data_IF_261966885300
#
_entry.id   IF_261966885300
#
_cell.length_a   1.000
_cell.length_b   1.000
_cell.length_c   1.000
_cell.angle_alpha   90.00
_cell.angle_beta   90.00
_cell.angle_gamma   90.00
#
_symmetry.space_group_name_H-M   'P 1'
#
loop_
_entity.id
_entity.type
_entity.pdbx_description
1 polymer ?
#
# COMPACT_ATOMS: atom_id res chain seq x y z
N UNK A 1 -35.32 -10.05 -18.29
CA UNK A 1 -33.80 -9.45 -17.45
C UNK A 1 -32.43 -9.21 -17.95
N UNK A 2 -32.09 -8.24 -17.95
CA UNK A 2 -30.42 -8.46 -18.40
C UNK A 2 -29.46 -9.27 -17.13
N UNK A 3 -29.21 -10.82 -18.05
CA UNK A 3 -27.90 -10.78 -17.29
C UNK A 3 -27.02 -10.65 -16.86
N UNK A 4 -26.13 -10.76 -15.77
CA UNK A 4 -25.13 -10.07 -15.78
C UNK A 4 -23.86 -10.91 -15.39
N UNK A 5 -22.92 -11.10 -16.15
CA UNK A 5 -21.61 -12.02 -15.83
C UNK A 5 -20.72 -11.24 -15.37
N UNK A 6 -20.29 -12.16 -13.71
CA UNK A 6 -19.10 -11.57 -13.43
C UNK A 6 -18.75 -12.40 -11.94
N UNK A 7 -17.52 -12.34 -12.00
CA UNK A 7 -17.27 -13.51 -10.60
C UNK A 7 -17.69 -12.49 -9.53
N UNK A 8 -18.60 -12.66 -8.48
CA UNK A 8 -18.74 -12.13 -7.39
C UNK A 8 -18.13 -12.11 -6.15
N UNK A 9 -17.00 -13.48 -6.32
CA UNK A 9 -16.79 -13.89 -5.27
C UNK A 9 -14.97 -14.68 -5.73
N UNK A 10 -14.23 -13.60 -6.29
CA UNK A 10 -12.81 -13.55 -6.66
C UNK A 10 -11.83 -14.08 -5.27
N UNK A 11 -10.86 -14.86 -5.93
CA UNK A 11 -9.89 -15.25 -5.48
C UNK A 11 -8.86 -14.08 -5.02
N UNK A 12 -8.32 -14.38 -3.78
CA UNK A 12 -7.21 -13.39 -3.62
C UNK A 12 -5.93 -14.03 -4.06
N UNK A 13 -4.95 -13.49 -4.71
CA UNK A 13 -3.80 -13.53 -6.01
C UNK A 13 -2.54 -13.36 -5.19
N UNK A 14 -1.78 -14.21 -4.97
CA UNK A 14 -0.31 -14.04 -4.60
C UNK A 14 0.29 -13.35 -5.76
N UNK A 15 0.92 -11.74 -5.56
CA UNK A 15 1.85 -11.15 -6.54
C UNK A 15 3.25 -11.30 -6.40
N UNK A 16 3.66 -12.24 -5.29
CA UNK A 16 5.02 -12.87 -5.64
C UNK A 16 5.88 -12.29 -4.23
N UNK A 17 7.03 -12.73 -4.11
CA UNK A 17 7.86 -12.04 -3.31
C UNK A 17 8.42 -10.60 -3.56
N UNK A 18 8.40 -9.95 -2.34
CA UNK A 18 9.35 -8.82 -2.24
C UNK A 18 10.81 -9.01 -1.80
N UNK A 19 11.44 -7.88 -1.79
CA UNK A 19 12.60 -7.67 -0.60
C UNK A 19 12.37 -7.16 0.61
N UNK A 20 11.45 -6.73 0.73
CA UNK A 20 10.91 -6.51 1.65
C UNK A 20 9.39 -7.38 2.49
N UNK A 21 9.47 -8.25 1.59
CA UNK A 21 8.19 -8.92 2.28
C UNK A 21 7.37 -9.94 1.02
N UNK A 22 6.78 -9.72 1.30
CA UNK A 22 5.28 -10.16 0.10
C UNK A 22 4.19 -9.43 -0.09
N UNK A 23 3.13 -9.60 -1.00
CA UNK A 23 2.26 -8.80 -1.78
C UNK A 23 0.97 -9.55 -2.34
N UNK A 24 -0.04 -9.58 -1.38
CA UNK A 24 -1.16 -10.25 -1.97
C UNK A 24 -2.46 -9.32 -2.41
N UNK A 25 -3.02 -9.60 -4.07
CA UNK A 25 -3.92 -8.65 -4.35
C UNK A 25 -5.27 -9.38 -3.86
N UNK A 26 -6.20 -8.41 -2.63
CA UNK A 26 -7.20 -9.36 -2.22
C UNK A 26 -8.74 -9.02 -2.89
N UNK A 27 -8.43 -7.92 -3.79
CA UNK A 27 -9.54 -7.23 -5.05
C UNK A 27 -9.26 -6.73 -5.80
N UNK A 28 -9.98 -6.51 -6.78
CA UNK A 28 -9.76 -5.85 -8.19
C UNK A 28 -11.05 -5.28 -8.91
N UNK A 29 -10.85 -4.05 -8.71
CA UNK A 29 -12.07 -3.32 -9.50
C UNK A 29 -11.61 -2.75 -10.66
N UNK A 30 -11.70 -3.02 -12.16
CA UNK A 30 -10.34 -3.16 -13.01
C UNK A 30 -10.54 -1.52 -13.44
N UNK A 31 -9.69 -0.80 -13.82
CA UNK A 31 -9.37 0.71 -13.96
C UNK A 31 -9.93 1.59 -12.98
N UNK A 32 -10.14 0.72 -11.73
CA UNK A 32 -10.85 1.64 -10.71
C UNK A 32 -10.30 1.37 -9.04
N UNK A 33 -10.12 0.25 -8.76
CA UNK A 33 -9.29 0.01 -7.09
C UNK A 33 -8.70 -1.53 -6.93
N UNK A 34 -7.84 -1.20 -6.00
CA UNK A 34 -7.38 -2.21 -5.92
C UNK A 34 -7.41 -2.27 -4.18
N UNK A 35 -7.15 -3.57 -3.43
CA UNK A 35 -7.23 -3.45 -2.60
C UNK A 35 -6.08 -4.98 -1.98
N UNK A 36 -5.22 -4.50 -1.54
CA UNK A 36 -3.96 -5.31 -1.23
C UNK A 36 -3.82 -5.71 0.27
N UNK A 37 -2.73 -7.09 0.60
CA UNK A 37 -1.86 -6.98 1.62
C UNK A 37 -1.21 -7.07 1.53
N UNK A 38 0.11 -6.15 2.45
CA UNK A 38 1.71 -6.10 2.21
C UNK A 38 2.33 -6.58 3.81
N UNK A 39 2.71 -7.60 3.97
CA UNK A 39 3.79 -8.33 4.58
C UNK A 39 5.18 -8.14 5.11
N UNK A 40 5.81 -7.00 5.18
CA UNK A 40 6.93 -6.23 5.35
C UNK A 40 7.94 -7.15 6.58
N UNK A 41 8.89 -7.52 6.43
CA UNK A 41 9.71 -8.40 7.01
C UNK A 41 10.32 -6.88 8.01
N UNK A 42 10.66 -7.17 9.32
CA UNK A 42 11.42 -6.25 10.89
C UNK A 42 12.67 -5.77 9.56
N UNK A 43 13.17 -4.62 9.97
CA UNK A 43 14.43 -3.73 8.98
C UNK A 43 14.25 -3.83 7.68
N UNK A 44 13.15 -4.38 6.96
CA UNK A 44 13.22 -3.83 5.97
C UNK A 44 12.02 -2.47 5.74
N UNK A 45 12.97 -2.10 4.06
CA UNK A 45 12.42 -0.90 3.54
C UNK A 45 12.18 -1.04 2.05
N UNK A 46 10.86 -0.56 1.58
CA UNK A 46 11.10 -0.07 0.34
C UNK A 46 11.66 1.18 -0.32
N UNK A 47 11.78 1.50 -1.71
CA UNK A 47 12.09 2.45 -2.42
C UNK A 47 11.31 3.96 -1.63
N UNK A 48 12.57 4.64 -2.05
CA UNK A 48 12.02 6.30 -1.69
C UNK A 48 11.27 6.56 -3.08
N UNK A 49 9.74 7.16 -3.03
CA UNK A 49 9.17 7.21 -4.54
C UNK A 49 8.26 8.04 -4.16
N UNK A 50 7.86 8.31 -5.50
CA UNK A 50 6.43 9.12 -5.85
C UNK A 50 5.74 8.73 -6.58
N UNK A 51 4.72 8.72 -6.87
CA UNK A 51 3.74 8.01 -7.96
C UNK A 51 3.03 9.45 -8.67
N UNK A 52 2.46 9.71 -9.65
CA UNK A 52 2.08 10.69 -10.35
C UNK A 52 0.72 10.55 -10.49
N UNK A 53 0.05 9.78 -10.58
CA UNK A 53 -1.36 9.82 -10.74
C UNK A 53 -2.06 8.57 -9.28
N UNK A 54 -1.18 7.77 -9.29
CA UNK A 54 -1.71 6.41 -8.41
C UNK A 54 -2.08 7.30 -7.02
N UNK A 55 -2.87 7.21 -6.14
CA UNK A 55 -3.63 7.54 -5.15
C UNK A 55 -4.17 6.06 -3.95
N UNK A 56 -3.50 6.20 -2.97
CA UNK A 56 -3.53 5.05 -2.25
C UNK A 56 -3.29 5.57 -0.70
N UNK A 57 -4.35 4.60 0.11
CA UNK A 57 -4.24 4.09 1.20
C UNK A 57 -3.62 3.45 1.60
N UNK A 58 -3.14 3.20 3.34
CA UNK A 58 -3.08 2.09 4.13
C UNK A 58 -3.59 1.93 5.54
N UNK A 59 -3.59 0.96 5.65
CA UNK A 59 -4.18 0.57 7.36
C UNK A 59 -2.95 -0.31 7.72
N UNK A 60 -2.61 -0.36 9.19
CA UNK A 60 -1.22 -0.70 9.85
C UNK A 60 -2.53 -2.34 10.38
N UNK A 61 -2.29 -2.96 10.37
CA UNK A 61 -3.45 -4.13 10.81
C UNK A 61 -2.10 -4.52 11.77
N UNK A 62 -0.98 -4.80 11.84
CA UNK A 62 0.08 -5.18 12.86
C UNK A 62 0.92 -4.93 12.62
N UNK A 63 2.06 -4.67 13.54
CA UNK A 63 3.40 -3.85 14.20
C UNK A 63 3.64 -2.43 13.85
N UNK A 64 4.82 -2.21 13.73
CA UNK A 64 5.46 -0.45 13.91
C UNK A 64 5.88 -0.21 12.30
N UNK A 65 5.37 0.59 11.86
CA UNK A 65 5.51 1.39 10.14
C UNK A 65 6.39 2.31 10.28
N UNK A 66 7.51 2.60 10.10
CA UNK A 66 8.25 4.01 10.09
C UNK A 66 8.06 4.28 8.41
N UNK A 67 6.83 5.41 8.56
CA UNK A 67 6.85 6.51 7.55
C UNK A 67 7.94 7.55 7.19
N UNK A 68 8.84 7.95 6.21
CA UNK A 68 9.28 8.82 5.80
C UNK A 68 8.40 9.88 4.81
N UNK A 69 8.03 10.69 4.78
CA UNK A 69 7.49 11.86 3.36
C UNK A 69 8.08 12.88 3.47
N UNK A 70 8.05 13.60 2.37
CA UNK A 70 8.28 15.06 2.26
C UNK A 70 7.48 15.74 2.22
N UNK A 71 7.63 17.14 3.40
CA UNK A 71 6.30 17.56 4.14
C UNK A 71 6.37 19.29 2.71
N UNK A 72 5.26 19.94 2.96
CA UNK A 72 5.15 20.88 2.29
C UNK A 72 6.54 22.12 1.80
N UNK A 73 7.02 21.83 3.09
CA UNK A 73 8.51 22.66 2.93
C UNK A 73 9.92 21.96 2.51
N UNK A 74 9.24 20.93 1.87
CA UNK A 74 10.57 19.87 0.57
C UNK A 74 11.18 19.16 2.07
N UNK A 75 10.85 19.08 3.47
CA UNK A 75 11.67 18.30 4.19
C UNK A 75 11.30 16.75 4.28
N UNK A 76 12.15 15.68 4.77
CA UNK A 76 11.50 14.54 5.05
C UNK A 76 11.26 14.54 6.48
N UNK A 77 10.08 14.09 6.49
CA UNK A 77 9.59 13.47 8.26
C UNK A 77 9.19 12.45 8.11
N UNK A 78 9.24 11.87 9.33
CA UNK A 78 9.10 10.59 10.11
C UNK A 78 8.14 10.63 10.95
N UNK A 79 7.06 9.84 10.66
CA UNK A 79 6.16 9.38 11.07
C UNK A 79 6.00 7.77 11.27
N UNK A 80 5.72 7.62 12.67
CA UNK A 80 5.60 6.15 13.24
C UNK A 80 4.17 5.40 13.33
N UNK A 81 3.80 4.65 12.55
CA UNK A 81 2.26 4.04 12.14
C UNK A 81 2.55 2.89 13.47
N UNK A 82 1.28 2.86 13.88
CA UNK A 82 0.97 1.21 14.49
C UNK A 82 -0.35 0.81 14.16
N UNK A 83 -0.43 -0.48 14.51
CA UNK A 83 -2.01 -0.93 14.55
C UNK A 83 -2.92 -0.46 14.67
N UNK A 84 -4.13 0.06 13.59
CA UNK A 84 -5.07 0.52 13.60
C UNK A 84 -4.65 2.26 12.86
N UNK A 85 -3.61 2.59 13.08
CA UNK A 85 -2.98 3.82 12.43
C UNK A 85 -3.51 3.44 10.52
N UNK A 86 -3.82 4.78 9.88
CA UNK A 86 -4.49 5.16 8.63
C UNK A 86 -3.32 6.05 8.10
N UNK A 87 -2.70 5.56 7.12
CA UNK A 87 -2.15 7.21 5.59
C UNK A 87 -2.35 6.73 4.92
N UNK A 88 -2.30 8.08 3.99
CA UNK A 88 -2.56 8.44 2.36
C UNK A 88 -1.52 8.82 1.98
N UNK A 89 -1.05 8.53 1.08
CA UNK A 89 0.21 8.90 -0.20
C UNK A 89 -0.99 9.72 -1.33
N UNK A 90 -1.22 10.73 -1.22
CA UNK A 90 -1.57 11.64 -2.32
C UNK A 90 -0.67 11.47 -3.56
N UNK A 91 -1.46 11.61 -4.74
CA UNK A 91 -0.50 11.49 -5.88
C UNK A 91 0.65 12.70 -6.09
N UNK A 92 2.25 12.29 -6.18
CA UNK A 92 3.16 13.21 -5.92
C UNK A 92 3.83 13.40 -4.71
N UNK A 93 3.30 12.96 -3.88
CA UNK A 93 3.89 12.59 -2.15
C UNK A 93 4.79 11.28 -2.49
N UNK A 94 6.32 12.54 -2.38
CA UNK A 94 7.35 11.47 -1.80
C UNK A 94 7.13 10.58 -0.37
N UNK A 95 7.73 9.25 -0.73
CA UNK A 95 7.30 8.79 0.13
C UNK A 95 8.00 7.54 0.61
N UNK A 96 8.41 6.76 1.94
CA UNK A 96 9.12 5.51 1.93
C UNK A 96 8.52 4.99 3.43
N UNK A 97 8.68 3.39 2.93
CA UNK A 97 7.74 3.09 4.25
C UNK A 97 9.58 2.23 4.83
N UNK A 98 9.37 2.08 6.20
CA UNK A 98 9.93 0.85 6.70
C UNK A 98 9.83 0.13 7.65
N UNK A 99 9.57 -1.28 7.95
CA UNK A 99 9.11 -2.37 9.09
C UNK A 99 10.16 -2.27 9.82
N UNK A 100 9.65 -1.30 11.29
CA UNK A 100 10.36 -1.08 12.69
C UNK A 100 10.23 -2.49 13.25
N UNK A 101 9.22 -3.92 12.93
CA UNK A 101 8.67 -5.26 13.27
C UNK A 101 8.30 -5.39 12.09
N UNK A 102 7.79 -6.91 12.11
CA UNK A 102 7.12 -7.32 11.13
C UNK A 102 5.96 -6.47 10.88
N UNK A 103 5.70 -5.96 10.31
CA UNK A 103 3.99 -5.28 9.84
C UNK A 103 3.02 -6.12 9.08
N UNK A 104 2.23 -5.67 8.82
CA UNK A 104 0.88 -6.88 8.18
C UNK A 104 0.20 -4.69 7.92
N UNK A 105 -0.17 -4.83 6.65
CA UNK A 105 -0.74 -3.27 6.13
C UNK A 105 -2.07 -3.75 4.93
N UNK A 106 -3.31 -3.28 4.90
CA UNK A 106 -3.92 -3.74 3.99
C UNK A 106 -3.88 -2.36 3.35
N UNK A 107 -3.50 -2.41 1.92
CA UNK A 107 -3.42 -0.84 0.63
C UNK A 107 -4.40 -0.81 -0.09
N UNK A 108 -5.06 0.16 -0.46
CA UNK A 108 -6.22 0.47 -1.01
C UNK A 108 -5.80 1.61 -1.95
N UNK A 109 -5.52 0.97 -3.02
CA UNK A 109 -5.23 2.11 -4.21
C UNK A 109 -5.73 2.35 -5.85
N UNK A 110 -5.85 3.41 -6.57
CA UNK A 110 -6.25 3.30 -7.28
C UNK A 110 -5.12 2.33 -8.64
N UNK A 111 -5.60 2.00 -9.75
CA UNK A 111 -5.22 1.21 -10.13
C UNK A 111 -4.54 1.57 -11.59
N UNK A 112 -3.45 2.50 -11.30
CA UNK A 112 -2.37 3.05 -12.12
C UNK A 112 -1.04 2.55 -11.48
N UNK A 113 -1.09 0.65 -12.03
CA UNK A 113 0.01 0.02 -11.48
C UNK A 113 1.33 0.49 -11.88
N UNK A 114 1.54 1.14 -13.35
CA UNK A 114 2.52 1.26 -14.31
C UNK A 114 3.33 2.80 -13.72
N UNK A 115 3.05 3.53 -12.55
CA UNK A 115 3.03 4.83 -12.57
C UNK A 115 4.28 4.54 -11.65
#
# INVERSE_FOLDING_TARGET
MKKIKHNIFPSPKNMGKREWGSETLLALIPKKISLKILKMKKGKKGGLQYHRKKNECGYVLSGKLLIRYENEKGKLINKICKAGDVFHFVPGLIHQEEALTNCSIIEASTTHFND
#
